data_IF_105562595224
#
_entry.id   IF_105562595224
#
_cell.length_a   1.000
_cell.length_b   1.000
_cell.length_c   1.000
_cell.angle_alpha   90.00
_cell.angle_beta   90.00
_cell.angle_gamma   90.00
#
_symmetry.space_group_name_H-M   'P 1'
#
loop_
_entity.id
_entity.type
_entity.pdbx_description
1 polymer ?
#
# COMPACT_ATOMS: atom_id res chain seq x y z
N UNK A 1 -4.54 -62.39 56.15
CA UNK A 1 -3.54 -61.79 55.15
C UNK A 1 -3.79 -61.44 53.57
N UNK A 2 -5.50 -61.61 53.61
CA UNK A 2 -6.21 -60.91 52.34
C UNK A 2 -6.38 -59.28 52.37
N UNK A 3 -6.14 -58.54 53.27
CA UNK A 3 -6.60 -57.13 53.86
C UNK A 3 -5.30 -56.66 53.07
N UNK A 4 -3.90 -56.73 52.52
CA UNK A 4 -3.01 -55.98 51.99
C UNK A 4 -3.12 -56.30 50.35
N UNK A 5 -3.36 -57.04 50.25
CA UNK A 5 -4.32 -56.92 48.35
C UNK A 5 -4.65 -56.06 47.83
N UNK A 6 -5.64 -56.03 48.58
CA UNK A 6 -6.74 -55.00 48.16
C UNK A 6 -5.76 -53.19 48.21
N UNK A 7 -5.17 -52.45 48.96
CA UNK A 7 -4.33 -51.39 49.37
C UNK A 7 -3.67 -51.33 48.30
N UNK A 8 -2.85 -52.49 47.43
CA UNK A 8 -2.36 -52.15 46.53
C UNK A 8 -2.88 -51.73 45.07
N UNK A 9 -4.28 -52.61 45.07
CA UNK A 9 -5.58 -52.46 44.11
C UNK A 9 -5.73 -50.81 43.89
N UNK A 10 -5.65 -50.62 45.24
CA UNK A 10 -6.68 -49.46 45.42
C UNK A 10 -5.98 -47.91 44.81
N UNK A 11 -4.66 -48.12 44.70
CA UNK A 11 -3.63 -47.37 44.59
C UNK A 11 -3.32 -47.14 43.28
N UNK A 12 -3.29 -48.07 42.36
CA UNK A 12 -2.92 -48.29 41.12
C UNK A 12 -3.57 -47.57 40.22
N UNK A 13 -5.49 -47.51 40.63
CA UNK A 13 -6.86 -46.85 39.72
C UNK A 13 -7.00 -45.87 39.50
N UNK A 14 -6.56 -44.96 40.73
CA UNK A 14 -6.58 -43.75 41.10
C UNK A 14 -5.82 -42.70 40.13
N UNK A 15 -4.70 -43.13 39.45
CA UNK A 15 -4.20 -41.97 39.12
C UNK A 15 -3.93 -41.93 37.48
N UNK A 16 -4.62 -43.03 36.85
CA UNK A 16 -4.67 -43.22 35.52
C UNK A 16 -6.29 -42.55 34.87
N UNK A 17 -7.20 -42.54 35.51
CA UNK A 17 -8.46 -41.56 35.17
C UNK A 17 -7.92 -39.91 35.20
N UNK A 18 -7.50 -39.91 36.25
CA UNK A 18 -6.47 -38.01 36.20
C UNK A 18 -5.95 -37.81 34.79
N UNK A 19 -4.63 -38.51 34.63
CA UNK A 19 -4.45 -38.61 33.36
C UNK A 19 -5.14 -38.38 32.11
N UNK A 20 -5.87 -39.41 31.79
CA UNK A 20 -6.87 -39.31 30.50
C UNK A 20 -7.69 -37.64 30.32
N UNK A 21 -8.38 -37.32 31.72
CA UNK A 21 -8.93 -35.62 31.81
C UNK A 21 -8.13 -35.05 31.62
N UNK A 22 -7.08 -34.73 32.61
CA UNK A 22 -6.12 -33.38 31.70
C UNK A 22 -5.77 -34.48 30.53
N UNK A 23 -4.96 -34.87 29.86
CA UNK A 23 -4.74 -35.02 28.62
C UNK A 23 -6.05 -34.30 27.42
N UNK A 24 -6.68 -34.60 27.57
CA UNK A 24 -8.19 -34.05 27.30
C UNK A 24 -8.30 -32.51 27.13
N UNK A 25 -8.45 -32.01 28.66
CA UNK A 25 -7.76 -30.64 29.06
C UNK A 25 -6.74 -29.99 28.16
N UNK A 26 -5.72 -30.81 28.08
CA UNK A 26 -4.03 -30.28 27.64
C UNK A 26 -4.40 -29.75 25.92
N UNK A 27 -5.14 -31.13 25.57
CA UNK A 27 -5.66 -30.55 23.75
C UNK A 27 -6.68 -29.60 23.32
N UNK A 28 -7.29 -29.52 24.13
CA UNK A 28 -8.53 -28.48 24.55
C UNK A 28 -7.84 -27.31 24.06
N UNK A 29 -6.77 -26.88 25.41
CA UNK A 29 -6.17 -25.52 25.57
C UNK A 29 -5.31 -25.70 24.65
N UNK A 30 -4.33 -26.62 23.95
CA UNK A 30 -3.64 -26.28 23.03
C UNK A 30 -4.55 -25.93 21.59
N UNK A 31 -5.69 -26.46 21.16
CA UNK A 31 -6.58 -26.46 20.32
C UNK A 31 -6.86 -24.62 20.34
N UNK A 32 -7.73 -24.31 21.11
CA UNK A 32 -8.03 -22.70 21.84
C UNK A 32 -6.54 -21.75 21.85
N UNK A 33 -5.41 -21.95 21.99
CA UNK A 33 -4.20 -21.38 21.47
C UNK A 33 -3.65 -21.17 20.23
N UNK A 34 -3.63 -22.75 19.10
CA UNK A 34 -3.68 -22.67 18.00
C UNK A 34 -4.51 -21.75 17.36
N UNK A 35 -5.68 -21.85 17.63
CA UNK A 35 -6.88 -20.76 16.61
C UNK A 35 -6.63 -19.34 17.53
N UNK A 36 -6.29 -18.97 18.67
CA UNK A 36 -5.71 -17.81 19.14
C UNK A 36 -4.78 -17.21 18.21
N UNK A 37 -3.67 -18.44 18.40
CA UNK A 37 -2.41 -17.29 17.37
C UNK A 37 -3.01 -17.16 15.85
N UNK A 38 -3.29 -18.06 15.26
CA UNK A 38 -4.16 -18.69 13.70
C UNK A 38 -4.53 -16.72 13.18
N UNK A 39 -5.69 -16.83 14.41
CA UNK A 39 -6.49 -15.42 13.88
C UNK A 39 -5.85 -14.28 14.26
N UNK A 40 -4.70 -14.12 15.23
CA UNK A 40 -4.10 -12.96 15.44
C UNK A 40 -3.20 -12.97 14.02
N UNK A 41 -2.33 -13.72 13.53
CA UNK A 41 -1.35 -13.67 11.96
C UNK A 41 -2.67 -13.56 11.45
N UNK A 42 -3.59 -14.11 10.87
CA UNK A 42 -4.91 -13.95 9.71
C UNK A 42 -5.39 -12.39 9.44
N UNK A 43 -5.74 -11.89 11.17
CA UNK A 43 -5.89 -10.64 10.92
C UNK A 43 -5.14 -9.66 10.42
N UNK A 44 -3.55 -9.79 10.77
CA UNK A 44 -2.22 -8.98 10.71
C UNK A 44 -1.83 -8.74 9.10
N UNK A 45 -2.00 -10.45 8.39
CA UNK A 45 -2.10 -9.96 7.07
C UNK A 45 -3.06 -9.36 6.40
N UNK A 46 -4.38 -9.59 6.75
CA UNK A 46 -5.30 -8.52 6.29
C UNK A 46 -5.51 -7.12 6.58
N UNK A 47 -4.82 -7.03 7.41
CA UNK A 47 -4.43 -5.43 7.91
C UNK A 47 -3.29 -4.78 6.97
N UNK A 48 -2.06 -5.79 6.92
CA UNK A 48 -1.16 -5.59 5.75
C UNK A 48 -1.48 -5.54 4.33
N UNK A 49 -2.41 -6.17 3.58
CA UNK A 49 -2.91 -6.20 2.58
C UNK A 49 -3.74 -4.99 2.42
N UNK A 50 -4.17 -4.85 2.98
CA UNK A 50 -5.55 -3.52 2.87
C UNK A 50 -4.56 -2.37 3.21
N UNK A 51 -3.34 -2.22 3.61
CA UNK A 51 -2.72 -1.50 3.46
C UNK A 51 -1.75 -1.25 2.40
N UNK A 52 -1.52 -1.83 1.89
CA UNK A 52 -0.86 -2.66 0.45
C UNK A 52 -2.02 -2.31 -0.65
N UNK A 53 -3.01 -2.37 -0.72
CA UNK A 53 -4.11 -1.74 -1.56
C UNK A 53 -4.54 -0.48 -1.47
N UNK A 54 -4.45 0.24 -0.17
CA UNK A 54 -4.47 1.41 0.10
C UNK A 54 -3.13 2.44 -0.41
N UNK A 55 -2.49 1.87 0.08
CA UNK A 55 -1.16 2.80 -0.99
C UNK A 55 -1.25 3.00 -2.44
N UNK A 56 -1.68 1.60 -3.01
CA UNK A 56 -1.44 1.49 -4.70
C UNK A 56 -2.80 2.40 -4.77
N UNK A 57 -4.21 2.53 -4.09
CA UNK A 57 -5.09 3.27 -4.73
C UNK A 57 -4.29 5.13 -4.21
N UNK A 58 -4.06 5.09 -3.45
CA UNK A 58 -3.08 6.36 -3.48
C UNK A 58 -2.21 6.75 -4.24
N UNK A 59 -1.28 6.00 -5.06
CA UNK A 59 -0.35 6.31 -6.16
C UNK A 59 -1.13 6.33 -7.31
N UNK A 60 -2.02 6.01 -7.44
CA UNK A 60 -3.02 5.97 -8.86
C UNK A 60 -3.93 7.26 -9.01
N UNK A 61 -3.83 7.63 -7.61
CA UNK A 61 -4.52 8.75 -7.00
C UNK A 61 -3.96 10.18 -8.09
N UNK A 62 -2.32 9.90 -7.37
CA UNK A 62 -1.42 11.10 -7.49
C UNK A 62 -1.02 10.80 -9.58
N UNK A 63 -1.12 9.92 -10.03
CA UNK A 63 -1.02 9.53 -11.33
C UNK A 63 -1.88 10.39 -12.08
N UNK A 64 -3.23 10.05 -11.64
CA UNK A 64 -4.08 10.53 -11.89
C UNK A 64 -4.59 12.39 -12.09
N UNK A 65 -4.15 13.19 -10.82
CA UNK A 65 -3.44 14.24 -10.19
C UNK A 65 -2.81 14.66 -11.29
N UNK A 66 -1.39 13.91 -11.79
CA UNK A 66 0.01 14.12 -12.40
C UNK A 66 -0.92 14.32 -13.92
N UNK A 67 -2.25 13.77 -14.79
CA UNK A 67 -2.45 13.22 -15.71
C UNK A 67 -3.37 14.25 -16.22
N UNK A 68 -3.84 14.57 -15.01
CA UNK A 68 -5.42 16.17 -15.28
C UNK A 68 -4.40 17.37 -15.14
N UNK A 69 -3.36 17.12 -14.02
CA UNK A 69 -2.43 18.76 -14.53
C UNK A 69 -1.86 18.67 -15.71
N UNK A 70 -1.34 17.79 -16.17
CA UNK A 70 -0.39 17.71 -17.48
C UNK A 70 -1.74 18.08 -18.26
N UNK A 71 -3.08 17.71 -18.93
CA UNK A 71 -3.66 17.99 -19.35
C UNK A 71 -4.45 19.53 -19.42
N UNK A 72 -3.89 20.09 -17.99
CA UNK A 72 -4.82 21.65 -18.17
C UNK A 72 -3.43 22.25 -18.79
N UNK A 73 -2.58 22.09 -18.37
CA UNK A 73 -1.05 22.35 -19.35
C UNK A 73 -1.32 22.75 -20.87
N UNK A 74 -1.60 21.80 -20.90
CA UNK A 74 -1.92 21.25 -22.71
C UNK A 74 -3.08 22.35 -23.00
N UNK A 75 -3.97 22.43 -22.78
CA UNK A 75 -5.28 23.28 -22.86
C UNK A 75 -5.13 24.43 -22.71
N UNK A 76 -4.24 24.68 -21.99
CA UNK A 76 -3.99 26.56 -21.49
C UNK A 76 -2.74 27.31 -22.95
N UNK A 77 -2.01 26.20 -23.08
CA UNK A 77 -0.64 26.08 -23.99
C UNK A 77 -1.91 26.47 -25.45
N UNK A 78 -2.73 25.72 -25.68
CA UNK A 78 -3.58 25.80 -27.09
C UNK A 78 -4.27 26.96 -27.15
N UNK A 79 -4.98 27.31 -25.81
CA UNK A 79 -6.08 28.59 -25.68
C UNK A 79 -5.30 29.80 -26.09
N UNK A 80 -4.13 29.81 -26.04
CA UNK A 80 -3.03 31.20 -25.64
C UNK A 80 -3.34 31.26 -27.43
N UNK A 81 -2.45 29.95 -27.93
CA UNK A 81 -2.25 29.73 -29.42
C UNK A 81 -3.39 30.08 -30.13
N UNK A 82 -4.96 30.14 -29.43
CA UNK A 82 -6.06 30.15 -30.19
C UNK A 82 -6.26 31.32 -30.26
N UNK A 83 -6.45 32.10 -29.23
CA UNK A 83 -6.72 33.59 -28.23
C UNK A 83 -5.97 34.85 -28.37
N UNK A 84 -4.63 34.42 -28.16
CA UNK A 84 -3.46 35.53 -27.46
C UNK A 84 -3.75 35.84 -25.93
N UNK A 85 -4.86 35.53 -25.44
CA UNK A 85 -4.83 35.72 -24.04
C UNK A 85 -3.96 35.74 -22.99
N UNK A 86 -3.52 36.31 -22.03
CA UNK A 86 -2.62 36.42 -21.50
C UNK A 86 -3.23 35.26 -20.06
N UNK A 87 -4.60 35.20 -20.05
CA UNK A 87 -4.78 34.28 -18.90
C UNK A 87 -4.71 32.62 -19.05
N UNK A 88 -4.27 32.69 -20.03
CA UNK A 88 -4.40 31.03 -20.68
C UNK A 88 -2.72 31.21 -20.13
N UNK A 89 -1.71 31.82 -20.50
CA UNK A 89 -0.31 31.68 -20.31
C UNK A 89 -0.27 31.89 -18.55
N UNK A 90 -1.02 32.49 -17.66
CA UNK A 90 -0.94 32.29 -16.59
C UNK A 90 -1.36 30.89 -15.72
N UNK A 91 -2.30 30.23 -16.70
CA UNK A 91 -3.33 29.22 -15.94
C UNK A 91 -2.42 27.97 -16.60
N UNK A 92 -1.07 28.34 -17.83
CA UNK A 92 0.03 27.00 -18.32
C UNK A 92 1.33 27.17 -17.33
N UNK A 93 1.50 28.32 -16.72
CA UNK A 93 2.69 28.26 -15.90
C UNK A 93 2.20 27.60 -14.52
N UNK A 94 0.98 28.12 -13.82
CA UNK A 94 0.65 27.51 -12.93
C UNK A 94 0.70 26.08 -13.10
N UNK A 95 -0.31 25.16 -13.75
CA UNK A 95 -0.43 24.18 -14.28
C UNK A 95 1.14 23.23 -14.23
N UNK A 96 2.17 24.06 -15.23
CA UNK A 96 3.76 23.68 -15.41
C UNK A 96 4.30 23.37 -14.43
N UNK A 97 4.20 24.25 -13.13
CA UNK A 97 5.10 24.44 -11.82
C UNK A 97 4.70 23.19 -10.89
N UNK A 98 3.30 22.71 -11.24
CA UNK A 98 2.35 21.99 -9.84
C UNK A 98 2.63 20.42 -10.80
N UNK A 99 3.48 20.54 -11.49
CA UNK A 99 3.78 18.78 -12.23
C UNK A 99 5.27 18.28 -11.75
N UNK A 100 5.97 19.08 -11.58
CA UNK A 100 7.22 18.40 -10.23
C UNK A 100 6.97 18.20 -9.27
N UNK A 101 6.27 19.27 -8.14
CA UNK A 101 6.08 18.47 -6.90
C UNK A 101 5.19 17.20 -7.01
N UNK A 102 4.18 17.02 -7.24
CA UNK A 102 3.38 15.85 -8.17
C UNK A 102 4.38 14.35 -8.48
N UNK A 103 5.15 14.81 -9.09
CA UNK A 103 6.47 13.60 -9.54
C UNK A 103 6.89 13.05 -8.66
N UNK A 104 7.34 13.69 -7.97
CA UNK A 104 8.55 13.52 -6.81
C UNK A 104 7.69 12.94 -5.78
N UNK A 105 6.24 13.42 -5.61
CA UNK A 105 5.22 12.49 -4.46
C UNK A 105 5.60 11.08 -5.36
N UNK A 106 4.94 10.93 -6.71
CA UNK A 106 4.34 9.63 -6.65
C UNK A 106 5.86 8.55 -6.81
N UNK A 107 7.49 9.76 -6.97
CA UNK A 107 8.89 9.11 -6.40
C UNK A 107 8.67 8.17 -5.41
N UNK A 108 8.72 9.55 -3.99
CA UNK A 108 8.94 8.87 -3.00
C UNK A 108 7.95 7.63 -2.55
N UNK A 109 6.79 8.03 -3.19
CA UNK A 109 5.50 6.55 -2.72
C UNK A 109 6.01 5.37 -3.30
N UNK A 110 6.54 5.18 -4.34
CA UNK A 110 7.42 4.35 -5.64
C UNK A 110 8.56 3.81 -5.70
N UNK A 111 9.41 4.56 -4.00
CA UNK A 111 10.91 4.20 -3.95
C UNK A 111 11.48 2.84 -3.98
N UNK A 112 10.62 1.50 -4.09
CA UNK A 112 10.76 0.28 -3.38
C UNK A 112 10.29 -0.06 -4.98
N UNK A 113 10.02 0.47 -5.84
CA UNK A 113 9.57 -0.22 -6.72
C UNK A 113 10.86 -0.04 -8.27
N UNK A 114 11.63 -0.31 -8.52
CA UNK A 114 12.87 -0.12 -9.75
C UNK A 114 12.49 0.31 -10.94
N UNK A 115 11.25 -0.52 -11.59
CA UNK A 115 10.27 -0.51 -12.69
C UNK A 115 9.86 0.84 -12.57
N UNK A 116 9.09 1.08 -11.26
CA UNK A 116 8.48 2.55 -11.79
C UNK A 116 9.15 3.73 -11.43
N UNK A 117 10.25 3.74 -11.07
CA UNK A 117 11.44 4.67 -10.85
C UNK A 117 11.96 4.98 -12.17
N UNK A 118 12.20 3.98 -12.99
CA UNK A 118 12.58 4.25 -14.32
C UNK A 118 11.28 4.66 -14.95
N UNK A 119 10.32 4.12 -15.17
CA UNK A 119 9.40 5.10 -15.92
C UNK A 119 9.28 6.77 -15.72
N UNK A 120 9.17 7.24 -14.21
CA UNK A 120 9.66 8.01 -14.04
C UNK A 120 10.38 8.73 -14.31
N UNK A 121 11.42 8.54 -14.40
CA UNK A 121 12.66 9.24 -15.25
C UNK A 121 12.38 9.26 -16.58
N UNK A 122 11.64 8.36 -17.42
CA UNK A 122 11.54 8.65 -19.06
C UNK A 122 10.47 9.70 -18.77
N UNK A 123 9.91 9.78 -18.04
CA UNK A 123 8.68 10.54 -17.97
C UNK A 123 8.62 12.35 -17.28
N UNK A 124 9.57 12.31 -16.85
CA UNK A 124 10.43 13.88 -16.11
C UNK A 124 11.26 14.13 -17.93
N UNK A 125 11.91 13.34 -18.19
CA UNK A 125 13.08 13.88 -19.60
C UNK A 125 11.75 14.23 -20.81
N UNK A 126 10.36 13.33 -20.52
CA UNK A 126 9.50 13.94 -21.48
C UNK A 126 8.85 15.49 -21.49
N UNK A 127 8.31 15.26 -20.00
CA UNK A 127 7.71 16.83 -19.38
C UNK A 127 8.71 18.03 -19.88
N UNK A 128 9.95 17.81 -19.11
CA UNK A 128 10.89 18.66 -19.61
C UNK A 128 11.58 19.26 -21.24
N UNK A 129 11.42 18.47 -21.71
CA UNK A 129 11.40 18.70 -23.17
C UNK A 129 9.85 19.49 -24.06
N UNK A 130 8.94 18.87 -23.49
CA UNK A 130 7.85 19.66 -24.06
C UNK A 130 7.36 20.66 -23.31
N UNK A 131 7.20 20.79 -22.20
CA UNK A 131 7.39 22.59 -21.40
C UNK A 131 8.19 23.61 -22.10
N UNK A 132 9.94 23.02 -22.23
CA UNK A 132 10.85 23.71 -22.95
C UNK A 132 10.42 24.01 -24.51
N UNK A 133 9.76 23.37 -25.05
CA UNK A 133 9.40 23.59 -26.38
C UNK A 133 7.84 24.65 -26.51
N UNK A 134 6.99 24.65 -25.21
CA UNK A 134 5.62 25.24 -25.32
C UNK A 134 6.47 26.91 -24.56
N UNK A 135 7.28 26.85 -23.80
CA UNK A 135 7.88 27.76 -23.31
C UNK A 135 8.64 28.65 -24.65
N UNK A 136 8.84 28.35 -24.41
CA UNK A 136 9.69 28.39 -26.25
C UNK A 136 9.10 29.37 -27.66
N UNK A 137 7.69 28.43 -27.71
CA UNK A 137 6.84 28.84 -28.36
C UNK A 137 6.18 30.08 -28.04
N UNK A 138 6.02 30.38 -26.79
CA UNK A 138 5.23 31.08 -26.20
C UNK A 138 5.94 32.59 -26.14
N UNK A 139 7.08 32.43 -25.98
CA UNK A 139 7.94 33.71 -25.50
C UNK A 139 8.58 34.49 -27.26
N UNK A 140 8.05 33.43 -28.38
CA UNK A 140 8.43 33.97 -29.62
C UNK A 140 7.37 34.88 -30.38
N UNK A 141 5.92 34.57 -29.69
CA UNK A 141 5.29 36.12 -30.00
C UNK A 141 4.87 36.96 -29.31
#
# INVERSE_FOLDING_TARGET
>A
MENNEQIYQSTQKKDSSNIRTNLGFLIAAMLIAIIGVSSNISTNNLIERSQWMQHTITVMGDIQALSATYMRAQTNVRGFFLTEQEYYTAAYVEARDNIRPTLQRIREATKDNPKQQHELDRIDIMLVKRFARWDLNIRAR
#
